data_IF_440188721581
#
_entry.id   IF_440188721581
#
_cell.length_a   1.000
_cell.length_b   1.000
_cell.length_c   1.000
_cell.angle_alpha   90.00
_cell.angle_beta   90.00
_cell.angle_gamma   90.00
#
_symmetry.space_group_name_H-M   'P 1'
#
loop_
_entity.id
_entity.type
_entity.pdbx_description
1 polymer ?
#
# COMPACT_ATOMS: atom_id res chain seq x y z
N UNK A 1 -16.21 5.23 2.60
CA UNK A 1 -15.34 5.50 1.56
C UNK A 1 -13.68 5.61 2.58
N UNK A 2 -13.59 4.46 3.04
CA UNK A 2 -11.73 4.33 3.45
C UNK A 2 -11.15 3.84 2.04
N UNK A 3 -10.12 5.21 2.51
CA UNK A 3 -9.00 5.29 1.48
C UNK A 3 -7.60 4.92 2.30
N UNK A 4 -6.93 3.54 2.25
CA UNK A 4 -5.52 3.10 2.33
C UNK A 4 -4.50 4.11 1.40
N UNK A 5 -3.24 3.66 2.07
CA UNK A 5 -1.98 4.20 1.30
C UNK A 5 -1.35 3.16 1.91
N UNK A 6 -0.53 2.36 0.90
CA UNK A 6 0.74 1.69 1.11
C UNK A 6 2.18 2.89 0.35
N UNK A 7 3.11 2.70 1.26
CA UNK A 7 4.97 2.86 0.42
C UNK A 7 5.79 2.06 1.23
N UNK A 8 6.60 2.72 0.03
CA UNK A 8 7.85 1.49 0.38
C UNK A 8 8.71 2.27 -0.41
N UNK A 9 10.15 2.23 0.14
CA UNK A 9 11.38 3.60 0.45
C UNK A 9 12.41 1.86 -0.64
N UNK A 10 12.31 1.16 -0.95
CA UNK A 10 13.00 -0.04 -1.05
C UNK A 10 12.50 -0.81 -2.15
N UNK A 11 13.36 -1.08 -2.72
CA UNK A 11 12.80 -2.43 -3.86
C UNK A 11 12.46 -3.78 -3.54
N UNK A 12 12.85 -4.23 -2.06
CA UNK A 12 12.96 -5.14 -1.29
C UNK A 12 11.35 -5.34 -0.65
N UNK A 13 11.19 -4.25 0.01
CA UNK A 13 9.85 -3.91 0.75
C UNK A 13 8.38 -4.64 0.06
N UNK A 14 7.66 -5.60 0.43
CA UNK A 14 6.55 -6.07 0.03
C UNK A 14 5.19 -5.29 -0.04
N UNK A 15 5.49 -3.80 -1.26
CA UNK A 15 4.05 -3.41 -1.25
C UNK A 15 3.03 -4.31 -1.20
N UNK A 16 2.46 -5.68 -1.59
CA UNK A 16 1.70 -5.97 -2.05
C UNK A 16 1.22 -6.32 -0.49
N UNK A 17 1.93 -7.17 0.60
CA UNK A 17 1.49 -7.23 1.55
C UNK A 17 0.82 -6.04 2.68
N UNK A 18 1.25 -4.74 1.82
CA UNK A 18 0.28 -3.45 2.74
C UNK A 18 -0.89 -3.51 2.08
N UNK A 19 -0.93 -3.66 0.86
CA UNK A 19 -2.17 -3.33 0.02
C UNK A 19 -3.40 -4.75 0.01
N UNK A 20 -2.33 -5.72 0.77
CA UNK A 20 -3.42 -6.90 1.08
C UNK A 20 -4.05 -6.71 2.48
N UNK A 21 -3.54 -6.25 3.49
CA UNK A 21 -3.86 -5.51 4.86
C UNK A 21 -4.49 -4.48 4.29
N UNK A 22 -4.27 -3.63 3.53
CA UNK A 22 -5.94 -2.49 3.67
C UNK A 22 -6.83 -2.61 2.64
N UNK A 23 -6.96 -4.11 1.88
CA UNK A 23 -7.85 -4.43 1.34
C UNK A 23 -8.74 -5.19 2.59
N UNK A 24 -8.10 -5.98 3.07
CA UNK A 24 -8.83 -6.77 4.11
C UNK A 24 -9.48 -6.05 5.26
N UNK A 25 -8.54 -4.49 5.85
CA UNK A 25 -9.25 -3.57 6.06
C UNK A 25 -10.76 -2.69 5.69
N UNK A 26 -10.81 -3.38 4.94
CA UNK A 26 -12.11 -2.62 4.05
C UNK A 26 -11.60 -1.18 3.25
N UNK A 27 -10.73 -0.92 2.82
CA UNK A 27 -10.29 0.14 2.00
C UNK A 27 -10.90 0.36 0.62
N UNK A 28 -11.49 0.84 0.58
CA UNK A 28 -12.42 1.44 -1.55
C UNK A 28 -11.10 2.04 -2.03
N UNK A 29 -10.24 2.94 -1.96
CA UNK A 29 -9.13 3.28 -2.56
C UNK A 29 -8.35 3.27 -1.70
N UNK A 30 -7.07 2.66 -2.58
CA UNK A 30 -5.46 2.56 -2.14
C UNK A 30 -4.87 3.45 -2.85
N UNK A 31 -3.90 4.13 -2.05
CA UNK A 31 -2.77 4.93 -2.92
C UNK A 31 -1.37 4.29 -2.68
N UNK A 32 -0.65 4.26 -3.87
CA UNK A 32 0.53 3.12 -3.77
C UNK A 32 1.49 4.68 -3.91
N UNK A 33 2.35 4.81 -3.07
CA UNK A 33 4.16 5.69 -3.69
C UNK A 33 5.27 4.99 -3.61
N UNK A 34 5.47 4.39 -4.49
CA UNK A 34 7.17 4.17 -4.63
C UNK A 34 8.10 4.66 -4.61
N UNK A 35 9.07 5.00 -4.06
CA UNK A 35 9.84 6.36 -3.90
C UNK A 35 11.14 5.25 -3.75
N UNK A 36 11.63 4.74 -5.25
CA UNK A 36 12.89 4.19 -5.57
C UNK A 36 13.82 4.98 -5.53
N UNK A 37 14.81 5.23 -4.86
CA UNK A 37 16.34 6.07 -4.78
C UNK A 37 16.95 5.63 -5.43
#
# INVERSE_FOLDING_TARGET
>A
MLIGCARVSTTGQKLEAQIEQLRNAGCERIYQEKRTG
#
